data_IF_308254989898
#
_entry.id   IF_308254989898
#
_cell.length_a   1.000
_cell.length_b   1.000
_cell.length_c   1.000
_cell.angle_alpha   90.00
_cell.angle_beta   90.00
_cell.angle_gamma   90.00
#
_symmetry.space_group_name_H-M   'P 1'
#
loop_
_entity.id
_entity.type
_entity.pdbx_description
1 polymer ?
#
# COMPACT_ATOMS: atom_id res chain seq x y z
N UNK A 1 -3.79 16.75 3.62
CA UNK A 1 -3.29 16.16 1.69
C UNK A 1 -2.26 16.24 1.56
N UNK A 2 -1.91 14.79 1.57
CA UNK A 2 -0.43 14.20 1.32
C UNK A 2 -0.01 13.57 0.20
N UNK A 3 1.20 13.67 0.11
CA UNK A 3 2.18 13.01 -1.19
C UNK A 3 3.39 12.08 -0.69
N UNK A 4 3.37 10.86 -0.91
CA UNK A 4 5.11 10.65 -1.01
C UNK A 4 6.07 10.37 -1.47
N UNK A 5 7.52 11.15 -1.42
CA UNK A 5 7.73 11.25 -2.73
C UNK A 5 9.39 10.54 -2.42
N UNK A 6 9.89 10.02 -3.83
CA UNK A 6 11.24 9.42 -3.67
C UNK A 6 12.01 10.37 -3.31
N UNK A 7 13.34 10.61 -2.66
CA UNK A 7 13.89 11.05 -1.56
C UNK A 7 15.10 10.80 -2.10
N UNK A 8 15.50 9.49 -2.75
CA UNK A 8 16.80 9.18 -3.53
C UNK A 8 17.86 10.03 -4.13
N UNK A 9 17.45 11.16 -4.84
CA UNK A 9 17.96 12.16 -5.52
C UNK A 9 17.20 13.71 -4.63
N UNK A 10 18.25 14.08 -3.41
CA UNK A 10 17.54 15.21 -3.36
C UNK A 10 16.22 15.96 -3.33
N UNK A 11 15.15 16.03 -2.19
CA UNK A 11 13.95 16.45 -1.94
C UNK A 11 13.58 17.23 -2.84
N UNK A 12 14.28 18.41 -3.21
CA UNK A 12 14.01 19.66 -4.26
C UNK A 12 14.06 19.59 -5.54
N UNK A 13 14.61 18.42 -6.21
CA UNK A 13 15.03 18.20 -7.58
C UNK A 13 13.49 18.04 -7.94
N UNK A 14 13.44 18.69 -9.14
CA UNK A 14 11.64 19.04 -9.95
C UNK A 14 11.70 17.40 -10.72
N UNK A 15 12.88 16.76 -10.52
CA UNK A 15 12.84 15.42 -11.57
C UNK A 15 11.97 14.32 -10.31
N UNK A 16 11.62 14.39 -8.93
CA UNK A 16 11.57 13.71 -7.94
C UNK A 16 10.11 13.22 -8.52
N UNK A 17 9.63 11.82 -7.92
CA UNK A 17 8.70 11.02 -8.18
C UNK A 17 7.80 11.17 -7.72
N UNK A 18 6.41 11.14 -7.48
CA UNK A 18 5.15 11.12 -6.55
C UNK A 18 5.17 9.25 -6.10
N UNK A 19 5.14 8.76 -5.24
CA UNK A 19 5.26 7.71 -5.02
C UNK A 19 3.94 6.84 -4.31
N UNK A 20 3.25 8.43 -3.71
CA UNK A 20 1.54 8.04 -3.23
C UNK A 20 1.14 9.25 -3.16
N UNK A 21 0.12 9.35 -3.45
CA UNK A 21 -1.27 10.51 -3.31
C UNK A 21 -2.01 10.17 -2.80
N UNK A 22 -2.81 10.68 -1.56
CA UNK A 22 -3.81 10.51 -0.96
C UNK A 22 -5.05 11.09 -1.80
N UNK A 23 -6.10 10.57 -1.85
CA UNK A 23 -7.60 10.63 -2.51
C UNK A 23 -7.90 11.79 -3.15
N UNK A 24 -7.61 12.86 -1.73
CA UNK A 24 -7.75 14.32 -1.85
C UNK A 24 -7.28 15.46 -2.99
N UNK A 25 -5.40 14.62 -2.82
CA UNK A 25 -4.68 15.33 -3.58
C UNK A 25 -5.50 14.71 -5.37
N UNK A 26 -5.22 13.65 -5.20
CA UNK A 26 -5.71 13.20 -6.75
C UNK A 26 -6.95 14.01 -7.10
N UNK A 27 -7.72 14.20 -6.52
CA UNK A 27 -9.08 14.79 -6.56
C UNK A 27 -8.99 16.58 -7.24
N UNK A 28 -8.60 17.67 -6.17
CA UNK A 28 -8.33 18.87 -6.37
C UNK A 28 -7.27 19.34 -7.28
N UNK A 29 -6.82 18.43 -7.00
CA UNK A 29 -4.74 18.75 -8.05
C UNK A 29 -4.55 18.03 -9.27
N UNK A 30 -5.15 17.46 -9.25
CA UNK A 30 -4.70 16.29 -10.39
C UNK A 30 -3.48 15.20 -10.46
N UNK A 31 -2.68 15.26 -9.35
CA UNK A 31 -1.37 14.79 -9.03
C UNK A 31 -1.32 13.14 -8.52
N UNK A 32 -0.78 12.37 -9.14
CA UNK A 32 -1.23 11.12 -9.02
C UNK A 32 0.23 10.21 -8.95
N UNK A 33 0.19 9.00 -8.36
CA UNK A 33 1.33 8.12 -8.76
C UNK A 33 2.08 8.32 -9.88
N UNK A 34 3.50 8.98 -9.71
CA UNK A 34 4.10 8.54 -10.85
C UNK A 34 4.36 10.30 -11.55
N UNK A 35 3.33 11.30 -10.74
CA UNK A 35 3.59 12.86 -11.60
C UNK A 35 5.28 12.74 -10.90
N UNK A 36 5.43 14.08 -11.16
CA UNK A 36 6.69 15.12 -10.65
C UNK A 36 6.79 16.50 -9.99
N UNK A 37 7.77 16.20 -9.27
CA UNK A 37 7.71 17.20 -8.30
C UNK A 37 7.14 18.60 -9.08
N UNK A 38 7.80 18.92 -10.22
CA UNK A 38 7.57 20.43 -10.92
C UNK A 38 6.16 20.16 -11.25
N UNK A 39 5.06 19.22 -11.17
CA UNK A 39 3.72 18.98 -11.57
C UNK A 39 3.41 19.68 -10.57
N UNK A 40 3.68 19.76 -9.39
CA UNK A 40 3.05 20.35 -8.19
C UNK A 40 3.06 21.38 -7.85
N UNK A 41 1.72 22.09 -7.36
CA UNK A 41 1.47 23.51 -7.51
C UNK A 41 2.26 24.16 -6.37
N UNK A 42 2.98 24.97 -6.48
CA UNK A 42 3.99 25.77 -5.15
C UNK A 42 3.73 26.67 -4.27
N UNK A 43 1.93 27.30 -4.62
CA UNK A 43 1.24 27.47 -3.49
C UNK A 43 -0.01 26.53 -2.82
N UNK A 44 0.29 25.35 -3.32
CA UNK A 44 -0.78 24.12 -3.26
C UNK A 44 -0.76 24.12 -1.56
N UNK A 45 -1.76 23.20 -0.59
CA UNK A 45 -1.50 22.82 0.95
C UNK A 45 -1.46 21.33 0.84
N UNK A 46 -0.42 21.17 0.01
CA UNK A 46 0.22 19.88 -0.19
C UNK A 46 0.52 19.45 0.70
N UNK A 47 0.97 18.67 1.55
CA UNK A 47 2.14 18.43 2.87
C UNK A 47 3.31 16.97 2.19
N UNK A 48 4.27 17.68 1.29
CA UNK A 48 5.45 16.24 1.17
C UNK A 48 5.96 16.11 2.00
N UNK A 49 6.04 14.90 2.34
CA UNK A 49 6.38 13.66 3.13
C UNK A 49 7.32 12.70 3.05
N UNK A 50 8.36 12.21 3.88
CA UNK A 50 9.28 11.14 3.32
C UNK A 50 8.58 9.81 3.09
N UNK A 51 8.85 8.87 2.72
CA UNK A 51 8.39 7.15 2.98
C UNK A 51 9.28 6.39 4.29
N UNK A 52 8.30 6.44 4.75
CA UNK A 52 8.83 5.31 5.83
C UNK A 52 8.74 3.78 5.87
N UNK A 53 10.01 3.16 4.98
CA UNK A 53 9.81 2.23 4.39
C UNK A 53 9.79 0.95 5.30
N UNK A 54 11.04 1.02 6.38
CA UNK A 54 11.31 0.52 7.47
C UNK A 54 9.66 -0.41 8.09
N UNK A 55 8.80 1.12 8.36
CA UNK A 55 7.40 1.04 8.53
C UNK A 55 6.77 -0.01 7.76
N UNK A 56 6.52 0.30 6.21
CA UNK A 56 5.80 -0.29 5.28
C UNK A 56 6.09 -2.06 5.42
N UNK A 57 7.44 -2.02 5.51
CA UNK A 57 7.85 -3.77 5.84
C UNK A 57 7.48 -4.49 6.90
N UNK A 58 7.91 -3.57 8.07
CA UNK A 58 6.88 -4.50 9.30
C UNK A 58 5.68 -4.63 9.23
N UNK A 59 5.12 -3.43 8.71
CA UNK A 59 3.32 -3.86 8.30
C UNK A 59 3.29 -4.46 7.23
N UNK A 60 3.42 -5.15 6.54
CA UNK A 60 3.58 -6.17 5.44
C UNK A 60 3.99 -7.65 6.31
N UNK A 61 4.98 -8.08 7.34
CA UNK A 61 5.24 -8.93 7.60
C UNK A 61 4.43 -9.44 8.92
N UNK A 62 3.99 -8.26 9.47
CA UNK A 62 2.66 -8.75 10.33
C UNK A 62 0.88 -8.87 9.35
N UNK A 63 0.77 -8.17 8.33
CA UNK A 63 -0.11 -8.77 7.39
C UNK A 63 -0.12 -10.28 6.57
N UNK A 64 0.87 -10.50 6.56
CA UNK A 64 1.82 -11.85 5.63
C UNK A 64 1.12 -12.75 7.14
N UNK A 65 1.06 -12.79 7.98
CA UNK A 65 1.49 -13.19 9.55
C UNK A 65 -0.10 -13.25 9.73
N UNK A 66 -0.83 -12.56 9.04
CA UNK A 66 -2.32 -13.20 9.68
C UNK A 66 -2.47 -13.88 8.30
N UNK A 67 -2.52 -13.51 7.28
CA UNK A 67 -2.58 -14.41 5.98
C UNK A 67 -2.13 -15.77 6.48
N UNK A 68 -1.31 -16.40 6.80
CA UNK A 68 -0.93 -17.59 7.38
C UNK A 68 -1.56 -18.08 8.16
N UNK A 69 -2.32 -17.83 8.78
CA UNK A 69 -3.14 -18.10 10.13
C UNK A 69 -4.77 -18.59 9.52
N UNK A 70 -5.33 -18.43 7.47
CA UNK A 70 -6.07 -19.03 7.11
C UNK A 70 -5.44 -20.10 5.75
N UNK A 71 -4.02 -20.08 5.50
CA UNK A 71 -3.60 -20.34 4.09
C UNK A 71 -2.48 -20.89 4.47
N UNK A 72 -1.64 -22.04 4.03
CA UNK A 72 -0.38 -22.58 4.31
C UNK A 72 0.53 -21.81 3.40
N UNK A 73 1.79 -21.54 3.88
CA UNK A 73 3.17 -21.19 2.92
C UNK A 73 2.83 -21.25 2.23
N UNK A 74 2.78 -22.48 1.04
CA UNK A 74 2.54 -23.09 -0.28
C UNK A 74 1.29 -22.66 -0.98
N UNK A 75 0.38 -21.98 -0.36
CA UNK A 75 -0.83 -21.70 -0.58
C UNK A 75 -1.02 -19.65 -0.45
N UNK A 76 0.27 -19.04 -0.34
CA UNK A 76 0.41 -17.92 0.04
C UNK A 76 1.31 -17.16 -0.78
N UNK A 77 1.34 -16.81 -1.79
CA UNK A 77 2.49 -15.65 -3.35
C UNK A 77 2.48 -14.34 -2.71
N UNK A 78 3.74 -14.05 -2.37
CA UNK A 78 4.00 -12.48 -2.13
C UNK A 78 4.36 -12.06 -3.27
N UNK A 79 3.44 -10.82 -3.80
CA UNK A 79 4.12 -10.38 -4.87
C UNK A 79 4.56 -8.73 -4.80
N UNK A 80 3.90 -8.27 -3.98
CA UNK A 80 4.48 -7.12 -3.60
C UNK A 80 4.62 -6.75 -1.86
N UNK A 81 5.08 -5.25 -1.77
CA UNK A 81 4.74 -4.71 -0.35
C UNK A 81 3.49 -4.49 -0.01
N UNK A 82 2.44 -4.66 -0.76
CA UNK A 82 1.06 -4.21 -0.35
C UNK A 82 0.30 -5.11 -0.45
N UNK A 83 0.53 -6.53 -1.84
CA UNK A 83 -0.26 -7.21 -2.65
C UNK A 83 0.09 -8.70 -2.19
N UNK A 84 -0.79 -9.71 -2.44
CA UNK A 84 -0.26 -11.07 -1.89
C UNK A 84 -1.61 -11.74 -2.42
N UNK A 85 -1.18 -12.94 -2.96
CA UNK A 85 -1.90 -13.83 -3.51
C UNK A 85 -2.20 -15.09 -2.51
N UNK A 86 -3.30 -15.58 -2.18
CA UNK A 86 -4.10 -16.41 -1.36
C UNK A 86 -4.94 -17.55 -2.29
N UNK A 87 -4.78 -18.61 -1.93
CA UNK A 87 -5.12 -20.03 -2.58
C UNK A 87 -6.23 -20.61 -1.31
N UNK A 88 -7.78 -20.60 -1.11
CA UNK A 88 -8.27 -20.51 0.16
C UNK A 88 -9.02 -21.67 -0.19
N UNK A 89 -8.58 -23.11 -1.63
CA UNK A 89 -9.82 -24.11 -2.01
C UNK A 89 -9.62 -24.57 -1.20
N UNK A 90 -8.34 -25.14 -0.29
CA UNK A 90 -8.74 -26.31 0.66
C UNK A 90 -9.40 -25.10 2.04
N UNK A 91 -8.79 -24.10 2.60
CA UNK A 91 -9.49 -23.34 3.62
C UNK A 91 -11.03 -23.44 3.70
N UNK A 92 -11.86 -23.20 2.48
CA UNK A 92 -13.03 -23.41 2.81
C UNK A 92 -13.70 -23.95 3.40
N UNK A 93 -12.95 -25.24 3.65
CA UNK A 93 -13.76 -26.01 4.47
C UNK A 93 -13.47 -25.86 6.18
N UNK A 94 -12.58 -25.10 6.82
CA UNK A 94 -12.40 -24.71 7.84
C UNK A 94 -13.26 -23.25 8.31
N UNK A 95 -12.87 -22.16 7.14
CA UNK A 95 -12.90 -20.75 7.30
C UNK A 95 -14.44 -20.31 6.70
N UNK A 96 -14.76 -21.43 5.54
CA UNK A 96 -16.38 -20.96 4.66
C UNK A 96 -15.89 -20.63 3.76
N UNK A 97 -16.96 -19.71 2.81
CA UNK A 97 -16.38 -19.37 1.68
C UNK A 97 -15.47 -18.04 1.46
N UNK A 98 -14.42 -18.23 -0.20
CA UNK A 98 -14.12 -17.47 -0.36
C UNK A 98 -14.23 -16.04 0.41
N UNK A 99 -15.35 -15.54 0.27
CA UNK A 99 -15.82 -14.00 0.87
C UNK A 99 -16.20 -14.08 2.06
N UNK A 100 -16.63 -14.85 2.92
CA UNK A 100 -15.95 -15.11 4.21
C UNK A 100 -14.69 -14.93 4.51
N UNK A 101 -13.91 -15.88 4.03
CA UNK A 101 -12.34 -15.73 4.57
C UNK A 101 -11.82 -14.27 4.36
N UNK A 102 -11.99 -13.70 2.97
CA UNK A 102 -11.63 -12.34 3.02
C UNK A 102 -12.23 -11.27 3.92
N UNK A 103 -13.50 -11.37 4.23
CA UNK A 103 -14.18 -9.98 5.33
C UNK A 103 -13.42 -10.66 6.83
N UNK A 104 -13.04 -12.19 7.14
CA UNK A 104 -12.33 -12.58 8.45
C UNK A 104 -11.25 -11.47 8.62
N UNK A 105 -10.36 -11.95 7.22
CA UNK A 105 -9.01 -11.13 7.31
C UNK A 105 -9.08 -10.07 6.85
N UNK A 106 -10.16 -9.04 6.80
CA UNK A 106 -10.57 -7.65 6.80
C UNK A 106 -10.67 -6.90 7.89
N UNK A 107 -11.34 -8.04 8.55
CA UNK A 107 -11.84 -7.55 10.02
C UNK A 107 -10.72 -7.95 11.31
N UNK A 108 -10.03 -8.80 10.56
CA UNK A 108 -8.55 -9.03 11.74
C UNK A 108 -7.03 -7.96 11.06
N UNK A 109 -7.37 -7.29 10.21
CA UNK A 109 -6.48 -5.87 9.73
C UNK A 109 -7.31 -4.73 10.37
N UNK A 110 -8.09 -4.48 10.08
CA UNK A 110 -9.15 -3.30 10.65
C UNK A 110 -9.30 -3.49 11.85
#
# INVERSE_FOLDING_TARGET
>A
MMIKMDYSNEPNQDGCLVLAASTRVKKEYGIKTGSRRYEIPRHSFIQIVEPRMTLYLRINEIINAIFLEFVSENDLHLYSIDESFLDVTASNTLYGSTKEIALKIQATIW
#
